data_IF_498681559456
#
_entry.id   IF_498681559456
#
_cell.length_a   1.000
_cell.length_b   1.000
_cell.length_c   1.000
_cell.angle_alpha   90.00
_cell.angle_beta   90.00
_cell.angle_gamma   90.00
#
_symmetry.space_group_name_H-M   'P 1'
#
loop_
_entity.id
_entity.type
_entity.pdbx_description
1 polymer ?
#
# COMPACT_ATOMS: atom_id res chain seq x y z
N UNK A 1 -29.21 6.47 -11.22
CA UNK A 1 -29.69 5.44 -12.03
C UNK A 1 -28.39 4.10 -11.56
N UNK A 2 -28.85 3.37 -11.36
CA UNK A 2 -27.81 2.01 -10.64
C UNK A 2 -28.12 1.05 -11.78
N UNK A 3 -26.15 1.01 -12.56
CA UNK A 3 -26.18 -0.03 -13.19
C UNK A 3 -26.31 -1.26 -12.93
N UNK A 4 -26.96 -2.08 -12.62
CA UNK A 4 -26.45 -3.71 -11.96
C UNK A 4 -25.69 -3.90 -13.27
N UNK A 5 -24.18 -4.77 -12.69
CA UNK A 5 -23.52 -5.71 -13.45
C UNK A 5 -23.45 -6.89 -13.10
N UNK A 6 -24.16 -7.81 -14.20
CA UNK A 6 -24.36 -9.24 -14.14
C UNK A 6 -23.53 -9.97 -14.02
N UNK A 7 -23.30 -10.70 -13.14
CA UNK A 7 -21.97 -11.63 -12.83
C UNK A 7 -21.70 -12.62 -12.94
N UNK A 8 -22.57 -13.41 -14.50
CA UNK A 8 -22.38 -14.61 -15.09
C UNK A 8 -21.58 -15.12 -15.84
N UNK A 9 -20.51 -14.17 -16.51
CA UNK A 9 -19.66 -14.28 -17.22
C UNK A 9 -18.60 -14.15 -16.45
N UNK A 10 -17.66 -15.41 -15.81
CA UNK A 10 -16.64 -15.69 -15.70
C UNK A 10 -16.07 -15.91 -17.07
N UNK A 11 -14.95 -15.72 -17.60
CA UNK A 11 -14.07 -16.24 -18.54
C UNK A 11 -13.79 -17.86 -18.56
N UNK A 12 -14.22 -19.07 -19.75
CA UNK A 12 -14.31 -19.89 -19.25
C UNK A 12 -12.77 -20.65 -19.26
N UNK A 13 -11.61 -19.52 -19.37
CA UNK A 13 -10.48 -19.87 -19.60
C UNK A 13 -9.49 -19.54 -18.42
N UNK A 14 -9.15 -20.40 -18.16
CA UNK A 14 -7.94 -20.67 -16.84
C UNK A 14 -6.59 -20.02 -17.07
N UNK A 15 -6.78 -18.44 -17.48
CA UNK A 15 -5.74 -18.07 -18.26
C UNK A 15 -4.07 -18.20 -16.86
N UNK A 16 -2.79 -19.32 -17.05
CA UNK A 16 -1.74 -19.41 -16.44
C UNK A 16 -1.42 -17.86 -16.28
N UNK A 17 -1.04 -17.46 -15.36
CA UNK A 17 0.20 -16.15 -15.18
C UNK A 17 1.07 -15.89 -16.07
N UNK A 18 2.47 -17.18 -16.16
CA UNK A 18 3.30 -17.29 -17.03
C UNK A 18 2.95 -16.84 -18.23
N UNK A 19 2.14 -17.94 -18.93
CA UNK A 19 1.76 -17.72 -20.30
C UNK A 19 0.58 -16.70 -20.92
N UNK A 20 0.08 -15.58 -19.95
CA UNK A 20 -0.33 -14.52 -20.33
C UNK A 20 1.31 -13.40 -20.26
N UNK A 21 1.85 -13.88 -19.58
CA UNK A 21 3.06 -12.84 -19.16
C UNK A 21 4.01 -13.05 -20.79
N UNK A 22 4.38 -14.50 -21.16
CA UNK A 22 4.60 -14.77 -22.77
C UNK A 22 3.94 -13.54 -23.81
N UNK A 23 3.04 -14.46 -23.67
CA UNK A 23 1.85 -13.45 -25.13
C UNK A 23 2.03 -11.85 -24.85
N UNK A 24 2.12 -11.28 -24.01
CA UNK A 24 1.71 -10.04 -23.87
C UNK A 24 3.07 -9.48 -24.12
N UNK A 25 4.39 -10.31 -23.96
CA UNK A 25 5.62 -9.99 -24.22
C UNK A 25 5.79 -10.18 -25.58
N UNK A 26 5.17 -11.60 -26.41
CA UNK A 26 5.62 -11.79 -27.81
C UNK A 26 4.56 -10.29 -28.47
N UNK A 27 3.85 -9.87 -28.26
CA UNK A 27 2.82 -8.28 -28.71
C UNK A 27 3.81 -7.43 -28.34
N UNK A 28 4.26 -6.98 -27.76
CA UNK A 28 5.37 -6.43 -27.45
C UNK A 28 6.62 -5.80 -28.50
N UNK A 29 6.99 -7.34 -28.63
CA UNK A 29 8.34 -7.30 -29.33
C UNK A 29 7.59 -6.97 -31.16
N UNK A 30 6.54 -7.44 -31.32
CA UNK A 30 5.98 -7.49 -32.81
C UNK A 30 5.62 -6.00 -33.00
N UNK A 31 4.79 -5.47 -31.99
CA UNK A 31 4.80 -3.93 -31.87
C UNK A 31 5.94 -3.06 -31.47
N UNK A 32 6.84 -3.56 -32.01
CA UNK A 32 8.40 -2.62 -31.96
C UNK A 32 8.46 -2.19 -30.16
N UNK A 33 7.79 -1.90 -29.69
CA UNK A 33 7.68 -1.50 -28.46
C UNK A 33 9.04 -1.89 -27.17
N UNK A 34 8.97 -3.28 -27.58
CA UNK A 34 10.31 -4.04 -26.73
C UNK A 34 11.51 -4.59 -27.81
N UNK A 35 12.20 -4.40 -27.56
CA UNK A 35 13.86 -5.20 -28.55
C UNK A 35 13.15 -7.04 -27.81
N UNK A 36 13.63 -8.08 -29.04
CA UNK A 36 13.74 -8.83 -28.55
C UNK A 36 14.83 -9.60 -27.94
N UNK A 37 15.95 -8.70 -27.34
CA UNK A 37 17.17 -8.73 -25.86
C UNK A 37 16.22 -7.31 -24.89
N UNK A 38 15.07 -7.98 -23.84
CA UNK A 38 14.99 -6.89 -23.66
C UNK A 38 15.29 -7.68 -22.07
N UNK A 39 15.02 -6.34 -21.00
CA UNK A 39 15.92 -6.66 -19.23
C UNK A 39 14.61 -7.69 -18.66
N UNK A 40 13.33 -8.18 -19.43
CA UNK A 40 12.57 -9.02 -18.16
C UNK A 40 13.36 -11.02 -18.69
N UNK A 41 14.05 -10.57 -19.62
CA UNK A 41 14.48 -12.12 -20.15
C UNK A 41 16.25 -11.98 -19.65
N UNK A 42 17.11 -10.99 -19.11
CA UNK A 42 17.90 -11.29 -18.34
C UNK A 42 17.29 -11.91 -16.78
N UNK A 43 16.67 -11.19 -16.14
CA UNK A 43 16.13 -11.11 -14.88
C UNK A 43 15.97 -12.84 -14.88
N UNK A 44 15.00 -13.36 -15.81
CA UNK A 44 14.49 -14.62 -16.04
C UNK A 44 15.73 -15.35 -16.19
N UNK A 45 16.54 -15.52 -16.97
CA UNK A 45 17.91 -16.09 -17.44
C UNK A 45 18.95 -16.38 -16.12
N UNK A 46 18.74 -15.02 -15.76
CA UNK A 46 19.25 -14.80 -14.40
C UNK A 46 18.68 -15.93 -13.11
N UNK A 47 17.83 -15.72 -12.76
CA UNK A 47 16.81 -16.73 -11.90
C UNK A 47 16.82 -18.18 -12.30
N UNK A 48 17.17 -18.50 -13.57
CA UNK A 48 17.04 -20.06 -14.08
C UNK A 48 18.28 -20.06 -14.15
N UNK A 49 19.44 -19.47 -14.17
CA UNK A 49 21.13 -20.10 -14.18
C UNK A 49 21.90 -20.10 -12.65
N UNK A 50 21.44 -20.43 -11.71
CA UNK A 50 21.56 -20.11 -10.32
C UNK A 50 20.78 -21.64 -9.92
N UNK A 51 21.78 -22.82 -9.86
CA UNK A 51 20.73 -24.12 -8.95
C UNK A 51 21.83 -24.08 -7.60
N UNK A 52 20.83 -23.58 -6.76
CA UNK A 52 20.64 -23.83 -5.57
C UNK A 52 22.32 -23.30 -4.17
N UNK A 53 21.82 -22.61 -2.97
CA UNK A 53 22.36 -23.04 -1.87
C UNK A 53 22.84 -22.05 -1.51
N UNK A 54 22.85 -21.41 -0.35
CA UNK A 54 23.30 -20.77 0.93
C UNK A 54 23.29 -18.94 1.15
N UNK A 55 21.92 -18.58 1.94
CA UNK A 55 21.84 -17.71 2.63
C UNK A 55 21.45 -18.25 4.23
N UNK A 56 22.34 -18.88 4.83
CA UNK A 56 21.99 -19.79 6.24
C UNK A 56 22.06 -17.81 6.98
N UNK A 57 20.61 -17.76 7.44
CA UNK A 57 20.75 -16.85 8.72
C UNK A 57 20.60 -18.25 9.67
N UNK A 58 21.54 -18.41 10.71
CA UNK A 58 22.01 -19.00 11.63
C UNK A 58 21.01 -19.18 13.17
N UNK A 59 20.03 -20.36 13.14
CA UNK A 59 19.11 -20.27 14.00
C UNK A 59 19.76 -20.63 15.21
N UNK A 60 19.86 -19.64 16.19
CA UNK A 60 20.11 -19.33 17.59
C UNK A 60 19.17 -19.53 18.55
N UNK A 61 18.43 -21.22 18.86
CA UNK A 61 17.65 -21.99 19.61
C UNK A 61 18.41 -21.49 21.42
N UNK A 62 17.57 -20.67 22.07
CA UNK A 62 17.68 -21.53 23.40
C UNK A 62 16.74 -20.30 24.54
N UNK A 63 15.46 -21.09 24.51
CA UNK A 63 14.44 -21.24 25.28
C UNK A 63 14.26 -20.41 26.65
N UNK A 64 13.08 -20.00 26.58
CA UNK A 64 12.26 -19.58 27.83
C UNK A 64 10.78 -18.79 27.82
N UNK A 65 9.96 -19.86 28.13
CA UNK A 65 8.49 -19.61 28.33
C UNK A 65 8.03 -17.97 28.47
N UNK A 66 7.17 -17.59 27.74
CA UNK A 66 6.04 -16.78 28.67
C UNK A 66 5.08 -16.44 27.31
N UNK A 67 3.98 -16.69 27.47
CA UNK A 67 2.52 -16.43 26.58
C UNK A 67 2.45 -15.04 26.08
N UNK A 68 2.30 -15.19 24.37
CA UNK A 68 2.21 -13.67 24.01
C UNK A 68 1.81 -13.92 22.16
N UNK A 69 0.48 -13.16 22.06
CA UNK A 69 -0.89 -13.38 21.29
C UNK A 69 0.36 -13.42 19.78
N UNK A 70 -1.02 -13.74 18.86
CA UNK A 70 -0.50 -14.21 17.29
C UNK A 70 -0.05 -12.71 16.92
N UNK A 71 1.52 -13.11 16.38
CA UNK A 71 2.12 -12.34 15.48
C UNK A 71 1.49 -11.35 14.53
N UNK A 72 1.65 -10.05 14.59
CA UNK A 72 1.29 -8.80 13.52
C UNK A 72 1.94 -9.21 12.11
N UNK A 73 2.74 -9.92 12.01
CA UNK A 73 3.12 -10.30 10.80
C UNK A 73 2.48 -11.36 10.32
N UNK A 74 1.94 -12.32 10.60
CA UNK A 74 1.21 -13.13 9.82
C UNK A 74 -0.37 -12.30 9.43
N UNK A 75 -0.81 -11.84 10.06
CA UNK A 75 -1.86 -10.89 9.94
C UNK A 75 -1.71 -10.02 8.44
N UNK A 76 -0.77 -9.32 8.48
CA UNK A 76 -0.50 -8.83 6.87
C UNK A 76 -0.24 -9.56 5.90
N UNK A 77 -0.31 -10.79 6.01
CA UNK A 77 -0.29 -11.96 4.68
C UNK A 77 -1.13 -12.25 4.06
N UNK A 78 -2.46 -11.55 4.75
CA UNK A 78 -3.85 -11.99 4.42
C UNK A 78 -4.49 -10.65 3.68
N UNK A 79 -4.14 -9.69 3.50
CA UNK A 79 -5.29 -8.49 2.95
C UNK A 79 -4.94 -8.31 1.76
N UNK A 80 -6.47 -8.37 0.98
CA UNK A 80 -6.50 -8.09 -0.81
C UNK A 80 -7.23 -7.11 -0.82
N UNK A 81 -7.42 -5.78 -0.42
CA UNK A 81 -7.55 -4.45 -0.73
C UNK A 81 -7.07 -3.19 -1.01
N UNK A 82 -6.97 -3.07 -1.86
CA UNK A 82 -6.00 -1.55 -2.00
C UNK A 82 -6.94 -0.30 -1.11
N UNK A 83 -6.48 0.05 -0.20
CA UNK A 83 -6.84 1.28 0.47
C UNK A 83 -6.06 2.30 -0.03
N UNK A 84 -7.07 3.13 -0.96
CA UNK A 84 -6.23 4.23 -1.49
C UNK A 84 -6.39 5.77 -0.04
N UNK A 85 -4.85 6.55 -0.34
CA UNK A 85 -4.63 7.76 0.31
C UNK A 85 -4.66 9.05 -0.62
N UNK A 86 -5.23 9.75 -0.26
CA UNK A 86 -5.52 11.63 -0.80
C UNK A 86 -4.49 12.38 0.28
N UNK A 87 -4.32 13.24 -0.31
CA UNK A 87 -4.00 14.68 0.52
C UNK A 87 -3.92 15.57 -0.52
N UNK A 88 -4.13 16.66 0.30
CA UNK A 88 -4.19 17.90 -0.15
C UNK A 88 -3.03 18.55 0.84
N UNK A 89 -1.59 19.21 0.11
CA UNK A 89 -0.55 19.98 1.22
C UNK A 89 -0.24 21.34 0.30
N UNK A 90 -0.34 22.22 -0.27
CA UNK A 90 -0.12 22.91 -1.28
C UNK A 90 1.38 23.05 -1.44
N UNK A 91 1.84 22.79 -2.90
CA UNK A 91 3.53 22.89 -2.60
C UNK A 91 4.11 21.97 -2.50
N UNK A 92 3.76 20.94 -1.64
CA UNK A 92 4.63 19.67 -1.15
C UNK A 92 4.11 18.27 -1.73
N UNK A 93 5.21 17.74 -1.62
CA UNK A 93 4.96 16.10 -2.11
C UNK A 93 5.35 14.84 -0.69
N UNK A 94 4.36 13.58 -0.80
CA UNK A 94 4.98 13.05 0.18
C UNK A 94 6.16 11.96 0.01
N UNK A 95 7.18 12.44 0.90
CA UNK A 95 8.46 11.56 0.97
C UNK A 95 8.24 10.12 1.23
N UNK A 96 7.30 9.49 2.61
CA UNK A 96 6.79 8.53 3.01
C UNK A 96 5.19 8.31 3.42
N UNK A 97 4.55 7.38 3.07
CA UNK A 97 3.12 7.84 3.01
C UNK A 97 2.41 6.53 3.32
N UNK A 98 2.57 5.30 4.44
CA UNK A 98 2.71 4.30 4.43
C UNK A 98 1.24 3.89 3.79
N UNK A 99 0.64 2.38 3.56
CA UNK A 99 -0.10 2.10 3.72
C UNK A 99 -0.70 1.64 5.44
N UNK A 100 -1.85 2.27 5.67
CA UNK A 100 -2.14 1.62 6.68
C UNK A 100 -2.76 0.60 6.87
N UNK A 101 -2.15 -0.38 8.59
CA UNK A 101 -2.70 -1.83 8.89
C UNK A 101 -3.46 -1.96 9.77
N UNK A 102 -4.64 -2.00 9.28
CA UNK A 102 -6.10 -2.25 10.19
C UNK A 102 -6.57 -3.14 9.53
N UNK A 103 -7.36 -3.95 11.16
CA UNK A 103 -8.27 -4.96 11.49
C UNK A 103 -9.38 -4.95 11.61
N UNK A 104 -10.24 -3.95 11.49
CA UNK A 104 -11.18 -2.87 10.98
C UNK A 104 -11.94 -4.21 10.45
N UNK A 105 -13.15 -4.30 10.90
CA UNK A 105 -14.46 -5.30 9.93
C UNK A 105 -15.37 -3.73 9.04
N UNK A 106 -14.88 -3.12 8.95
CA UNK A 106 -15.52 -1.91 8.74
C UNK A 106 -14.70 -1.42 7.35
N UNK A 107 -16.01 -0.32 6.60
CA UNK A 107 -15.16 0.17 5.40
C UNK A 107 -15.82 1.40 5.57
N UNK A 108 -14.81 2.51 5.02
CA UNK A 108 -15.42 3.73 5.35
C UNK A 108 -13.77 4.87 5.16
N UNK A 109 -14.52 5.85 4.91
CA UNK A 109 -13.49 7.12 4.10
C UNK A 109 -13.52 7.84 5.75
N UNK A 110 -12.19 8.17 5.95
CA UNK A 110 -11.62 9.03 7.27
C UNK A 110 -11.01 10.02 6.58
N UNK A 111 -11.32 11.47 6.69
CA UNK A 111 -10.25 12.52 6.54
C UNK A 111 -9.97 13.38 7.91
N UNK A 112 -9.19 13.65 7.59
CA UNK A 112 -7.83 14.25 8.80
C UNK A 112 -7.83 15.74 7.83
N UNK A 113 -7.64 16.45 9.01
CA UNK A 113 -6.83 18.20 8.78
C UNK A 113 -5.53 17.06 9.43
N UNK A 114 -4.46 17.39 8.58
CA UNK A 114 -2.94 17.88 8.74
C UNK A 114 -2.31 18.64 9.50
N UNK A 115 -1.11 19.14 10.03
CA UNK A 115 0.06 20.50 10.50
C UNK A 115 0.95 19.56 10.28
N UNK A 116 1.59 20.34 8.88
CA UNK A 116 2.41 19.75 8.44
C UNK A 116 4.02 20.85 9.19
N UNK A 117 5.15 20.58 9.73
CA UNK A 117 6.47 21.29 9.90
C UNK A 117 7.30 21.86 8.59
N UNK A 118 7.95 22.96 8.92
CA UNK A 118 8.85 23.27 7.97
C UNK A 118 9.88 21.62 7.21
N UNK A 119 10.06 20.63 8.10
CA UNK A 119 10.87 19.72 7.90
C UNK A 119 10.03 18.50 6.91
N UNK A 120 8.96 19.11 6.85
CA UNK A 120 7.99 17.93 6.25
C UNK A 120 7.28 16.67 7.39
N UNK A 121 7.71 17.13 9.04
CA UNK A 121 7.16 16.19 10.15
C UNK A 121 5.55 16.54 10.23
N UNK A 122 5.01 15.96 10.30
CA UNK A 122 3.07 16.13 10.72
C UNK A 122 3.39 15.59 12.34
N UNK A 123 2.70 16.90 12.40
CA UNK A 123 2.71 17.07 14.13
C UNK A 123 1.34 17.68 14.57
N UNK A 124 0.62 17.22 14.10
CA UNK A 124 -0.79 16.81 14.35
C UNK A 124 -1.62 16.52 13.14
N UNK A 125 -2.93 15.53 13.66
CA UNK A 125 -3.66 14.47 12.58
C UNK A 125 -5.02 14.71 13.66
N UNK A 126 -5.81 15.40 12.88
CA UNK A 126 -7.14 15.25 13.91
C UNK A 126 -8.71 14.66 12.66
N UNK A 127 -9.54 14.48 12.81
CA UNK A 127 -10.69 13.95 11.92
C UNK A 127 -11.57 15.26 12.11
N UNK A 128 -12.04 14.93 10.57
CA UNK A 128 -13.14 16.38 9.75
C UNK A 128 -14.00 14.91 10.05
N UNK A 129 -15.22 15.56 11.12
CA UNK A 129 -15.66 14.13 10.94
C UNK A 129 -17.04 14.58 9.75
N UNK A 130 -17.39 15.79 9.39
CA UNK A 130 -18.16 16.35 8.51
C UNK A 130 -17.88 15.69 7.27
N UNK A 131 -16.65 15.51 6.64
CA UNK A 131 -15.87 15.24 5.43
C UNK A 131 -15.96 13.84 5.49
N UNK A 132 -15.59 12.52 7.02
CA UNK A 132 -15.43 11.38 6.82
C UNK A 132 -16.93 10.79 6.69
N UNK A 133 -17.09 9.52 6.31
CA UNK A 133 -17.99 8.76 5.96
C UNK A 133 -18.43 7.60 7.16
N UNK A 134 -17.28 7.40 8.44
CA UNK A 134 -17.39 6.41 9.12
C UNK A 134 -16.80 7.30 10.60
N UNK A 135 -17.25 7.14 11.86
CA UNK A 135 -16.30 7.65 12.97
C UNK A 135 -16.35 6.08 13.60
N UNK A 136 -16.16 5.04 12.83
CA UNK A 136 -15.32 3.84 13.27
C UNK A 136 -14.30 3.96 14.57
N UNK A 137 -14.13 3.64 15.52
CA UNK A 137 -12.68 4.59 16.24
C UNK A 137 -11.25 3.45 16.13
N UNK A 138 -11.42 2.33 15.29
CA UNK A 138 -10.60 1.52 15.12
C UNK A 138 -9.80 2.02 13.70
N UNK A 139 -10.77 2.11 12.55
CA UNK A 139 -10.68 2.93 11.49
C UNK A 139 -9.68 4.25 11.52
N UNK A 140 -10.28 5.26 12.96
CA UNK A 140 -9.92 6.52 13.07
C UNK A 140 -8.58 6.49 13.45
N UNK A 141 -8.19 5.58 14.38
CA UNK A 141 -6.52 5.37 15.12
C UNK A 141 -6.05 5.09 14.18
N UNK A 142 -6.47 4.38 13.00
CA UNK A 142 -5.80 3.74 12.05
C UNK A 142 -5.20 4.82 11.22
N UNK A 143 -5.77 5.49 10.64
CA UNK A 143 -6.13 6.73 9.97
C UNK A 143 -5.04 7.95 10.78
N UNK A 144 -5.03 8.21 11.96
CA UNK A 144 -4.28 9.14 12.79
C UNK A 144 -3.36 8.59 12.86
N UNK A 145 -2.98 7.29 13.21
CA UNK A 145 -1.18 6.87 13.64
C UNK A 145 -1.04 6.82 12.32
N UNK A 146 -1.43 6.65 11.25
CA UNK A 146 -0.73 6.27 10.10
C UNK A 146 -0.29 7.58 9.55
N UNK A 147 -1.03 8.49 9.71
CA UNK A 147 -1.14 9.86 9.55
C UNK A 147 0.12 10.74 9.87
N UNK A 148 0.44 10.40 11.42
CA UNK A 148 1.60 10.79 12.43
C UNK A 148 2.87 10.20 11.79
N UNK A 149 2.90 9.45 10.92
CA UNK A 149 4.05 8.76 10.93
C UNK A 149 4.81 9.31 9.37
N UNK A 150 3.32 9.42 8.70
CA UNK A 150 3.96 10.04 7.57
C UNK A 150 4.74 10.98 7.38
N UNK A 151 5.53 11.30 5.81
CA UNK A 151 6.49 12.49 5.72
C UNK A 151 6.55 13.17 4.55
N UNK A 152 6.61 14.11 4.39
CA UNK A 152 6.56 15.17 3.43
C UNK A 152 7.96 15.57 3.27
N UNK A 153 7.89 16.46 1.74
CA UNK A 153 9.41 16.82 1.57
C UNK A 153 9.65 18.17 2.43
N UNK A 154 10.61 18.42 2.97
CA UNK A 154 11.16 19.74 3.54
C UNK A 154 10.68 20.82 2.59
N UNK A 155 10.69 22.02 3.30
CA UNK A 155 10.48 23.51 2.46
C UNK A 155 10.73 24.60 3.59
N UNK A 156 11.60 25.49 3.42
CA UNK A 156 12.10 26.43 4.19
C UNK A 156 11.14 27.64 4.08
N UNK A 157 10.39 27.62 2.80
CA UNK A 157 9.66 28.69 2.49
C UNK A 157 8.17 28.57 2.80
N UNK A 158 7.65 27.42 3.08
CA UNK A 158 6.86 27.18 3.61
C UNK A 158 6.21 28.02 4.75
N UNK A 159 5.32 27.72 5.55
CA UNK A 159 5.05 28.32 6.93
C UNK A 159 5.47 27.43 8.09
N UNK A 160 5.56 27.85 9.21
CA UNK A 160 6.33 27.28 10.45
C UNK A 160 5.38 25.43 10.34
N UNK A 161 4.10 25.53 10.22
CA UNK A 161 3.11 24.68 10.09
C UNK A 161 2.44 24.89 9.60
N UNK A 162 2.01 24.40 8.31
CA UNK A 162 1.13 24.18 7.09
C UNK A 162 0.40 23.14 7.61
N UNK A 163 -1.30 23.88 7.20
CA UNK A 163 -2.18 22.72 7.02
C UNK A 163 -2.19 22.12 6.03
N UNK A 164 -3.47 21.14 5.94
CA UNK A 164 -3.45 20.23 4.86
C UNK A 164 -4.38 19.36 5.33
N UNK A 165 -4.85 18.24 4.26
CA UNK A 165 -5.91 17.09 4.35
C UNK A 165 -5.04 15.74 4.08
N UNK A 166 -5.64 14.70 4.98
CA UNK A 166 -5.27 13.78 4.17
C UNK A 166 -6.26 12.56 4.57
N UNK A 167 -6.72 11.79 3.42
CA UNK A 167 -7.62 11.04 3.76
C UNK A 167 -7.48 9.47 3.38
N UNK A 168 -7.38 8.65 3.85
CA UNK A 168 -8.00 6.91 3.86
C UNK A 168 -9.33 6.57 3.78
N UNK A 169 -9.09 5.67 2.59
CA UNK A 169 -10.48 4.98 1.93
C UNK A 169 -10.19 3.72 2.51
N UNK A 170 -10.48 3.24 3.51
CA UNK A 170 -10.99 1.73 3.80
C UNK A 170 -11.86 0.60 3.47
N UNK A 171 -11.06 -0.07 2.74
CA UNK A 171 -12.23 -0.95 2.44
C UNK A 171 -12.24 -2.06 3.62
N UNK A 172 -13.48 -2.65 3.54
CA UNK A 172 -13.81 -3.66 4.31
C UNK A 172 -13.33 -5.28 3.70
N UNK A 173 -12.51 -5.85 5.48
CA UNK A 173 -12.06 -6.73 5.00
C UNK A 173 -12.94 -8.29 5.31
#
# INVERSE_FOLDING_TARGET
MNIARNLANRPAEQIDPADYIDRVKEELIESGKLGPDNYIDEQKKLAEAEPDENLAYEEKTDREKEEKEPDSAEMAANYQGPTRIYYDLAGRNHQYLPIPIYKCRGAGKVVLRIAVNQKGIVESAVIIENLSTTDDPCLVETAVSTARISRFNPDINAPRIQQGTLSYHFVAQ
#
